data_IF_280336164638
#
_entry.id   IF_280336164638
#
_cell.length_a   1.000
_cell.length_b   1.000
_cell.length_c   1.000
_cell.angle_alpha   90.00
_cell.angle_beta   90.00
_cell.angle_gamma   90.00
#
_symmetry.space_group_name_H-M   'P 1'
#
loop_
_entity.id
_entity.type
_entity.pdbx_description
1 polymer ?
#
# COMPACT_ATOMS: atom_id res chain seq x y z
N UNK A 1 -22.40 -63.91 -66.99
CA UNK A 1 -22.26 -64.15 -65.06
C UNK A 1 -21.26 -63.35 -64.87
N UNK A 2 -21.52 -62.34 -64.35
CA UNK A 2 -20.69 -61.34 -63.69
C UNK A 2 -20.93 -61.57 -61.89
N UNK A 3 -20.15 -61.81 -61.16
CA UNK A 3 -20.74 -62.13 -59.82
C UNK A 3 -20.47 -60.32 -59.28
N UNK A 4 -21.14 -59.99 -58.48
CA UNK A 4 -20.61 -58.67 -57.97
C UNK A 4 -20.64 -58.99 -56.01
N UNK A 5 -19.74 -58.89 -55.95
CA UNK A 5 -19.09 -59.09 -54.79
C UNK A 5 -19.33 -58.21 -53.98
N UNK A 6 -20.43 -57.70 -53.24
CA UNK A 6 -21.07 -56.05 -52.30
C UNK A 6 -19.99 -56.80 -50.79
N UNK A 7 -18.80 -55.86 -50.82
CA UNK A 7 -18.04 -56.20 -49.55
C UNK A 7 -19.01 -55.44 -48.42
N UNK A 8 -19.77 -55.89 -47.55
CA UNK A 8 -20.47 -54.72 -46.72
C UNK A 8 -19.29 -54.26 -45.66
N UNK A 9 -19.11 -53.53 -45.50
CA UNK A 9 -18.09 -52.87 -44.07
C UNK A 9 -19.01 -52.94 -43.23
N UNK A 10 -18.58 -53.11 -41.85
CA UNK A 10 -19.39 -53.30 -40.58
C UNK A 10 -19.72 -52.19 -40.43
N UNK A 11 -21.07 -51.41 -40.33
CA UNK A 11 -21.73 -50.37 -39.72
C UNK A 11 -21.35 -50.28 -37.91
N UNK A 12 -21.11 -50.85 -37.64
CA UNK A 12 -20.40 -51.34 -36.04
C UNK A 12 -19.08 -50.66 -35.95
N UNK A 13 -18.23 -50.11 -36.53
CA UNK A 13 -16.74 -49.30 -36.95
C UNK A 13 -17.06 -48.32 -36.11
N UNK A 14 -17.72 -47.97 -36.90
CA UNK A 14 -18.14 -46.30 -37.14
C UNK A 14 -18.67 -45.58 -35.72
N UNK A 15 -19.85 -46.79 -35.04
CA UNK A 15 -20.43 -46.61 -34.10
C UNK A 15 -19.45 -46.22 -33.07
N UNK A 16 -18.61 -47.43 -32.68
CA UNK A 16 -17.60 -47.70 -31.71
C UNK A 16 -16.86 -46.33 -31.66
N UNK A 17 -16.11 -46.19 -33.01
CA UNK A 17 -15.25 -44.92 -33.09
C UNK A 17 -15.89 -43.39 -33.05
N UNK A 18 -17.32 -43.31 -32.74
CA UNK A 18 -18.07 -41.95 -32.65
C UNK A 18 -18.37 -42.33 -31.23
N UNK A 19 -18.44 -43.08 -30.10
CA UNK A 19 -18.20 -43.07 -29.31
C UNK A 19 -17.00 -43.11 -28.55
N UNK A 20 -15.82 -43.95 -28.84
CA UNK A 20 -14.96 -43.35 -28.28
C UNK A 20 -14.58 -41.98 -28.84
N UNK A 21 -15.05 -41.64 -30.16
CA UNK A 21 -14.18 -39.82 -29.59
C UNK A 21 -14.91 -39.34 -28.97
N UNK A 22 -16.83 -39.26 -28.64
CA UNK A 22 -17.27 -38.43 -27.66
C UNK A 22 -16.88 -38.99 -26.41
N UNK A 23 -16.39 -39.85 -26.07
CA UNK A 23 -16.18 -39.92 -24.86
C UNK A 23 -14.52 -39.16 -24.09
N UNK A 24 -13.75 -38.71 -25.46
CA UNK A 24 -12.50 -38.23 -25.39
C UNK A 24 -12.94 -37.48 -25.11
N UNK A 25 -13.79 -36.75 -26.11
CA UNK A 25 -13.75 -35.38 -26.07
C UNK A 25 -14.65 -34.72 -24.77
N UNK A 26 -16.04 -36.01 -24.40
CA UNK A 26 -16.40 -35.55 -23.11
C UNK A 26 -15.21 -35.35 -21.90
N UNK A 27 -14.21 -36.35 -21.97
CA UNK A 27 -13.29 -36.43 -20.52
C UNK A 27 -12.67 -35.19 -21.00
N UNK A 28 -11.72 -34.70 -22.27
CA UNK A 28 -11.16 -33.40 -22.42
C UNK A 28 -11.83 -32.20 -22.02
N UNK A 29 -13.22 -32.20 -21.65
CA UNK A 29 -14.27 -31.29 -21.33
C UNK A 29 -14.14 -31.14 -19.98
N UNK A 30 -14.26 -32.47 -19.21
CA UNK A 30 -14.12 -32.02 -17.80
C UNK A 30 -12.73 -32.59 -17.22
N UNK A 31 -11.87 -32.13 -17.60
CA UNK A 31 -10.26 -32.41 -16.77
C UNK A 31 -10.17 -30.94 -16.55
N UNK A 32 -8.97 -31.12 -15.42
CA UNK A 32 -8.59 -29.86 -14.95
C UNK A 32 -7.42 -28.97 -16.11
N UNK A 33 -7.91 -27.75 -16.27
CA UNK A 33 -6.72 -27.27 -17.01
C UNK A 33 -6.55 -26.00 -16.44
N UNK A 34 -5.49 -24.84 -16.83
CA UNK A 34 -4.90 -23.71 -16.36
C UNK A 34 -6.02 -22.35 -17.42
N UNK A 35 -6.25 -21.67 -17.10
CA UNK A 35 -7.14 -20.99 -17.42
C UNK A 35 -6.24 -19.50 -17.86
N UNK A 36 -5.58 -19.28 -16.73
CA UNK A 36 -4.60 -17.90 -17.17
C UNK A 36 -3.73 -17.84 -15.34
N UNK A 37 -2.90 -16.98 -16.11
CA UNK A 37 -1.50 -17.02 -14.63
C UNK A 37 -1.38 -15.18 -15.21
N UNK A 38 -0.89 -15.53 -13.73
CA UNK A 38 -0.40 -13.62 -13.20
C UNK A 38 0.52 -13.91 -12.52
N UNK A 39 1.81 -13.32 -12.71
CA UNK A 39 1.92 -12.36 -14.18
C UNK A 39 1.62 -12.98 -15.03
N UNK A 40 1.20 -12.24 -16.25
CA UNK A 40 1.30 -13.21 -17.59
C UNK A 40 2.57 -13.00 -18.24
N UNK A 41 1.97 -14.25 -19.21
CA UNK A 41 3.65 -14.78 -19.80
C UNK A 41 4.24 -13.74 -20.14
N UNK A 42 5.80 -13.55 -20.03
CA UNK A 42 6.60 -12.70 -20.22
C UNK A 42 6.83 -11.27 -20.00
N UNK A 43 5.93 -11.05 -18.58
CA UNK A 43 5.60 -9.65 -18.57
C UNK A 43 6.81 -9.25 -18.01
N UNK A 44 7.27 -7.80 -18.24
CA UNK A 44 8.40 -6.82 -18.07
C UNK A 44 7.85 -6.23 -16.80
N UNK A 45 8.55 -5.61 -15.74
CA UNK A 45 8.44 -4.89 -14.82
C UNK A 45 7.62 -5.20 -13.93
N UNK A 46 7.63 -6.22 -13.67
CA UNK A 46 6.77 -6.84 -12.46
C UNK A 46 7.08 -6.14 -11.55
N UNK A 47 6.47 -6.09 -10.08
CA UNK A 47 7.17 -5.52 -8.73
C UNK A 47 7.34 -6.67 -8.15
N UNK A 48 8.97 -6.51 -7.52
CA UNK A 48 9.18 -8.08 -6.86
C UNK A 48 8.59 -8.82 -5.41
N UNK A 49 7.31 -8.06 -4.97
CA UNK A 49 6.26 -8.62 -3.85
C UNK A 49 4.94 -9.55 -5.11
N UNK A 50 4.97 -9.08 -6.09
CA UNK A 50 3.90 -9.61 -7.11
C UNK A 50 3.71 -10.86 -6.72
N UNK A 51 2.88 -11.43 -6.34
CA UNK A 51 1.57 -12.93 -6.61
C UNK A 51 1.81 -13.66 -7.66
N UNK A 52 2.06 -14.81 -7.13
CA UNK A 52 1.63 -16.27 -8.39
C UNK A 52 0.95 -16.13 -8.34
N UNK A 53 -0.36 -15.92 -9.68
CA UNK A 53 -1.80 -16.48 -9.24
C UNK A 53 -1.83 -17.46 -10.56
N UNK A 54 -2.20 -18.41 -10.46
CA UNK A 54 -2.80 -19.71 -11.23
C UNK A 54 -4.24 -19.75 -10.77
N UNK A 55 -5.06 -19.37 -12.52
CA UNK A 55 -6.39 -19.95 -12.34
C UNK A 55 -6.68 -21.29 -12.84
N UNK A 56 -7.81 -21.85 -12.47
CA UNK A 56 -7.51 -23.33 -12.83
C UNK A 56 -9.64 -23.36 -13.52
N UNK A 57 -9.82 -24.13 -14.44
CA UNK A 57 -11.34 -24.44 -14.56
C UNK A 57 -12.17 -24.92 -13.85
N UNK A 58 -11.32 -25.14 -12.40
CA UNK A 58 -12.33 -25.82 -11.48
C UNK A 58 -11.34 -25.57 -9.92
N UNK A 59 -11.78 -26.14 -9.11
CA UNK A 59 -10.91 -25.91 -8.12
C UNK A 59 -10.28 -27.22 -7.82
N UNK A 60 -8.94 -27.46 -7.53
CA UNK A 60 -7.53 -27.53 -7.69
C UNK A 60 -7.31 -28.34 -5.61
N UNK A 61 -6.89 -29.43 -5.87
CA UNK A 61 -6.03 -29.27 -4.62
C UNK A 61 -4.63 -29.06 -4.31
N UNK A 62 -4.72 -27.91 -3.81
CA UNK A 62 -3.23 -26.75 -3.14
C UNK A 62 -2.21 -27.95 -2.68
N UNK A 63 -2.36 -28.62 -2.06
CA UNK A 63 -1.18 -29.60 -1.81
C UNK A 63 -0.63 -30.54 -2.93
N UNK A 64 -1.57 -31.05 -3.86
CA UNK A 64 -1.55 -31.35 -5.19
C UNK A 64 -0.27 -30.76 -5.93
N UNK A 65 -1.26 -29.34 -6.29
CA UNK A 65 -0.38 -28.64 -7.32
C UNK A 65 0.87 -28.27 -7.07
N UNK A 66 1.00 -27.57 -5.17
CA UNK A 66 2.10 -27.54 -4.79
C UNK A 66 3.24 -28.45 -5.26
N UNK A 67 2.84 -29.93 -5.33
CA UNK A 67 4.11 -30.92 -5.35
C UNK A 67 4.87 -31.27 -6.64
N UNK A 68 3.75 -30.30 -7.52
CA UNK A 68 3.90 -30.03 -9.10
C UNK A 68 4.33 -28.85 -9.48
N UNK A 69 4.78 -27.97 -8.69
CA UNK A 69 5.23 -26.50 -8.74
C UNK A 69 6.23 -26.46 -8.59
N UNK A 70 6.97 -25.93 -9.58
CA UNK A 70 8.55 -25.28 -9.96
C UNK A 70 8.60 -24.16 -9.86
N UNK A 71 9.30 -23.41 -9.13
CA UNK A 71 9.69 -21.88 -9.20
C UNK A 71 11.24 -21.51 -8.92
N UNK A 72 11.65 -20.90 -10.42
CA UNK A 72 13.21 -20.19 -10.11
C UNK A 72 13.08 -19.02 -10.14
N UNK A 73 14.06 -17.89 -9.26
CA UNK A 73 14.70 -18.53 -8.30
C UNK A 73 13.42 -19.07 -7.24
N UNK A 74 14.16 -20.27 -6.78
CA UNK A 74 13.69 -21.01 -5.43
C UNK A 74 13.52 -20.39 -4.17
N UNK A 75 12.47 -19.53 -3.61
CA UNK A 75 12.30 -19.02 -2.85
C UNK A 75 10.85 -19.76 -1.86
N UNK A 76 10.65 -19.39 -0.44
CA UNK A 76 9.85 -19.53 0.29
C UNK A 76 8.72 -18.76 -0.21
N UNK A 77 7.45 -19.58 0.54
CA UNK A 77 6.69 -18.48 -0.21
C UNK A 77 4.67 -19.30 0.60
N UNK A 78 3.73 -18.45 0.71
CA UNK A 78 2.21 -19.03 1.16
C UNK A 78 1.86 -19.54 0.18
N UNK A 79 0.94 -20.28 0.37
CA UNK A 79 -0.18 -20.81 -0.90
C UNK A 79 -1.66 -20.72 -0.03
N UNK A 80 -2.51 -20.05 -0.94
CA UNK A 80 -3.68 -19.09 -0.45
C UNK A 80 -4.27 -19.54 -1.86
N UNK A 81 -5.74 -20.80 -1.22
CA UNK A 81 -6.78 -21.28 -2.54
C UNK A 81 -7.64 -20.10 -2.28
N UNK A 82 -8.47 -19.71 -3.45
CA UNK A 82 -9.49 -19.23 -3.52
C UNK A 82 -10.54 -20.08 -4.54
N UNK A 83 -11.29 -20.68 -4.52
CA UNK A 83 -12.20 -21.18 -5.71
C UNK A 83 -11.29 -21.74 -6.19
N UNK A 84 -11.30 -21.55 -7.69
CA UNK A 84 -10.88 -22.12 -9.03
C UNK A 84 -8.89 -21.39 -8.94
N UNK A 85 -8.62 -20.12 -8.13
CA UNK A 85 -7.33 -19.94 -7.68
C UNK A 85 -6.55 -20.39 -7.08
N UNK A 86 -5.20 -20.84 -7.38
CA UNK A 86 -4.04 -20.81 -6.31
C UNK A 86 -3.22 -19.95 -6.95
N UNK A 87 -3.05 -19.05 -5.36
CA UNK A 87 -1.76 -18.32 -5.46
C UNK A 87 -0.72 -18.33 -4.51
N UNK A 88 0.16 -18.30 -5.15
CA UNK A 88 1.94 -18.13 -4.27
C UNK A 88 2.03 -17.07 -4.08
N UNK A 89 2.50 -16.22 -2.51
CA UNK A 89 2.78 -15.16 -2.23
C UNK A 89 4.48 -15.36 -2.05
N UNK A 90 5.72 -14.78 -2.29
CA UNK A 90 6.95 -15.18 -1.61
C UNK A 90 7.05 -14.51 -0.05
N UNK A 91 7.38 -14.93 0.60
CA UNK A 91 8.01 -14.15 2.02
C UNK A 91 9.06 -13.32 1.74
N UNK A 92 10.16 -13.74 0.51
CA UNK A 92 10.91 -12.65 -0.03
C UNK A 92 10.77 -11.99 -0.98
N UNK A 93 11.30 -10.40 -1.26
CA UNK A 93 11.17 -10.29 -2.41
C UNK A 93 11.98 -11.27 -3.79
N UNK A 94 11.38 -10.95 -4.78
CA UNK A 94 11.29 -11.74 -5.63
C UNK A 94 13.08 -10.66 -6.01
N UNK A 95 14.04 -11.43 -6.67
CA UNK A 95 15.18 -10.64 -7.10
C UNK A 95 15.24 -9.76 -8.16
N UNK A 96 15.52 -8.42 -7.73
CA UNK A 96 15.32 -7.40 -8.98
C UNK A 96 16.31 -7.53 -10.46
N UNK A 97 15.57 -7.39 -11.06
CA UNK A 97 16.13 -7.55 -12.29
C UNK A 97 16.48 -8.63 -13.48
N UNK A 98 15.89 -9.91 -12.45
CA UNK A 98 16.25 -11.21 -12.64
C UNK A 98 14.70 -12.21 -12.88
N UNK A 99 14.83 -12.76 -14.25
CA UNK A 99 13.53 -13.57 -14.43
C UNK A 99 13.55 -14.89 -13.57
N UNK A 100 11.79 -14.43 -13.29
CA UNK A 100 11.59 -15.55 -12.35
C UNK A 100 10.42 -16.75 -13.81
N UNK A 101 11.08 -17.70 -13.55
CA UNK A 101 10.58 -19.40 -14.12
C UNK A 101 9.48 -19.90 -13.65
N UNK A 102 8.42 -20.24 -13.97
CA UNK A 102 7.55 -20.66 -13.40
C UNK A 102 6.96 -22.39 -13.95
N UNK A 103 7.36 -23.40 -13.63
CA UNK A 103 6.77 -24.71 -13.86
C UNK A 103 5.68 -25.22 -13.36
N UNK A 104 4.43 -25.77 -13.90
CA UNK A 104 3.57 -26.14 -13.58
C UNK A 104 3.73 -27.78 -14.29
N UNK A 105 4.32 -28.67 -13.18
CA UNK A 105 3.98 -29.86 -14.44
C UNK A 105 2.35 -30.99 -14.54
N UNK A 106 2.57 -31.88 -15.47
CA UNK A 106 1.18 -32.84 -15.32
C UNK A 106 1.35 -33.63 -14.62
N UNK A 107 -0.02 -33.92 -13.89
CA UNK A 107 -0.09 -34.89 -12.63
C UNK A 107 -0.96 -34.12 -11.71
N UNK A 108 -0.60 -32.90 -11.27
CA UNK A 108 -1.47 -31.98 -10.13
C UNK A 108 -3.15 -32.45 -10.42
N UNK A 109 -3.49 -32.52 -8.96
CA UNK A 109 -5.20 -32.98 -8.85
C UNK A 109 -5.94 -32.19 -9.00
N UNK A 110 -7.07 -32.24 -9.43
CA UNK A 110 -8.27 -31.89 -8.31
C UNK A 110 -8.52 -32.28 -7.19
N UNK A 111 -9.41 -31.25 -6.57
CA UNK A 111 -10.30 -31.69 -5.58
C UNK A 111 -11.15 -33.02 -6.03
N UNK A 112 -11.63 -33.18 -6.93
CA UNK A 112 -12.47 -34.90 -7.70
C UNK A 112 -10.61 -35.42 -7.93
N UNK A 113 -9.77 -36.02 -7.30
CA UNK A 113 -8.84 -36.58 -8.05
C UNK A 113 -8.81 -36.75 -9.14
N UNK A 114 -9.30 -35.83 -10.49
CA UNK A 114 -8.80 -35.80 -11.76
C UNK A 114 -7.53 -35.36 -12.18
N UNK A 115 -6.62 -35.61 -12.92
CA UNK A 115 -5.17 -35.32 -13.01
C UNK A 115 -4.80 -34.09 -14.27
N UNK A 116 -4.53 -33.07 -14.17
CA UNK A 116 -3.43 -31.88 -14.76
C UNK A 116 -3.29 -32.75 -15.80
N UNK A 117 -3.81 -32.89 -17.51
CA UNK A 117 -2.93 -33.49 -18.40
C UNK A 117 -1.92 -33.12 -18.72
N UNK A 118 -1.68 -31.38 -19.14
CA UNK A 118 -0.50 -31.12 -19.59
C UNK A 118 -0.26 -29.95 -18.70
N UNK A 119 1.21 -29.93 -18.58
CA UNK A 119 2.20 -28.65 -17.55
C UNK A 119 2.20 -27.42 -18.35
N UNK A 120 2.48 -26.57 -18.14
CA UNK A 120 2.47 -25.31 -18.45
C UNK A 120 3.62 -24.75 -17.93
N UNK A 121 4.64 -23.95 -18.58
CA UNK A 121 5.84 -23.16 -18.32
C UNK A 121 5.32 -21.73 -18.72
N UNK A 122 6.11 -21.06 -17.54
CA UNK A 122 6.48 -19.59 -18.13
C UNK A 122 7.04 -18.66 -17.54
N UNK A 123 7.34 -17.74 -17.75
CA UNK A 123 8.01 -16.68 -16.89
C UNK A 123 7.39 -15.20 -16.77
N UNK A 124 8.01 -14.14 -16.00
CA UNK A 124 8.43 -12.89 -15.92
C UNK A 124 9.38 -12.21 -15.85
N UNK A 125 9.84 -11.12 -16.18
CA UNK A 125 11.02 -10.17 -15.60
C UNK A 125 10.62 -9.39 -14.57
N UNK A 126 11.12 -9.78 -13.35
CA UNK A 126 11.18 -8.47 -12.35
C UNK A 126 11.59 -7.25 -12.40
N UNK A 127 10.75 -5.79 -12.33
CA UNK A 127 11.04 -4.73 -12.77
C UNK A 127 12.24 -4.19 -11.65
N UNK A 128 12.88 -3.16 -12.10
CA UNK A 128 13.92 -2.14 -11.14
C UNK A 128 13.11 -1.22 -10.75
N UNK A 129 13.60 -0.77 -9.33
CA UNK A 129 12.66 0.14 -8.52
C UNK A 129 11.94 1.20 -9.10
N UNK A 130 10.24 1.45 -8.86
CA UNK A 130 9.69 2.36 -9.61
C UNK A 130 9.43 3.48 -8.19
N UNK A 131 9.39 4.33 -8.68
CA UNK A 131 7.89 5.22 -7.72
C UNK A 131 6.79 5.98 -8.18
N UNK A 132 5.76 5.87 -7.64
CA UNK A 132 4.64 6.52 -8.06
C UNK A 132 4.28 7.48 -7.66
N UNK A 133 3.86 8.57 -8.39
CA UNK A 133 3.41 10.10 -7.47
C UNK A 133 2.23 10.54 -8.54
N UNK A 134 1.81 11.64 -7.64
CA UNK A 134 0.83 12.45 -8.12
C UNK A 134 1.84 13.61 -9.11
N UNK A 135 1.29 14.27 -10.16
CA UNK A 135 1.85 15.20 -11.16
C UNK A 135 0.85 15.95 -11.94
N UNK A 136 0.77 17.03 -12.11
CA UNK A 136 1.53 17.71 -11.77
C UNK A 136 0.85 18.94 -10.62
N UNK A 137 1.80 19.61 -9.61
CA UNK A 137 0.71 19.95 -8.50
C UNK A 137 0.18 21.31 -8.91
N UNK A 138 0.16 22.06 -10.07
CA UNK A 138 -0.66 22.76 -9.99
C UNK A 138 -1.52 22.95 -11.52
N UNK A 139 -1.39 22.29 -11.84
CA UNK A 139 -3.12 22.01 -12.98
C UNK A 139 -3.95 20.68 -12.22
N UNK A 140 -4.27 19.96 -13.11
CA UNK A 140 -4.97 18.83 -12.43
C UNK A 140 -4.42 17.33 -12.52
N UNK A 141 -4.19 16.95 -11.52
CA UNK A 141 -2.84 15.82 -11.32
C UNK A 141 -3.32 14.85 -11.51
N UNK A 142 -2.74 13.85 -12.20
CA UNK A 142 -2.88 12.99 -12.20
C UNK A 142 -1.58 11.03 -11.46
N UNK A 143 -1.68 10.34 -11.30
CA UNK A 143 -0.69 9.33 -11.36
C UNK A 143 0.26 9.27 -12.37
N UNK A 144 1.59 9.02 -12.20
CA UNK A 144 2.60 8.98 -12.65
C UNK A 144 3.59 7.99 -12.10
N UNK A 145 4.17 7.15 -13.11
CA UNK A 145 5.53 5.95 -12.58
C UNK A 145 6.42 6.50 -13.25
N UNK A 146 7.30 6.23 -12.78
CA UNK A 146 9.37 6.44 -13.01
C UNK A 146 9.88 5.72 -12.80
N UNK A 147 11.03 5.29 -13.54
CA UNK A 147 12.01 4.07 -13.11
C UNK A 147 13.15 4.41 -12.61
N UNK A 148 13.99 4.80 -11.40
CA UNK A 148 15.26 4.96 -10.63
C UNK A 148 16.12 5.00 -11.56
N UNK A 149 16.09 3.84 -12.57
CA UNK A 149 17.55 3.48 -13.21
C UNK A 149 17.98 3.96 -14.35
N UNK A 150 16.67 4.53 -15.11
CA UNK A 150 16.75 5.19 -16.20
C UNK A 150 16.54 6.70 -16.14
N UNK A 151 16.92 7.20 -16.92
CA UNK A 151 16.90 8.56 -17.24
C UNK A 151 15.56 9.00 -18.42
N UNK A 152 14.64 7.77 -18.08
CA UNK A 152 13.09 7.95 -19.49
C UNK A 152 12.27 8.35 -18.50
N UNK A 153 11.56 9.40 -19.61
CA UNK A 153 10.56 9.92 -19.18
C UNK A 153 9.30 9.27 -17.99
N UNK A 154 8.53 10.32 -17.27
CA UNK A 154 7.48 9.26 -16.76
C UNK A 154 6.76 9.47 -17.57
N UNK A 155 5.96 8.35 -16.95
CA UNK A 155 4.72 7.55 -17.78
C UNK A 155 3.56 7.37 -16.72
N UNK A 156 2.39 8.30 -17.83
CA UNK A 156 1.07 8.77 -17.12
C UNK A 156 0.04 7.17 -16.85
N UNK A 157 -0.07 6.78 -15.81
CA UNK A 157 -1.09 5.84 -15.28
C UNK A 157 -2.50 6.21 -15.81
N UNK A 158 -2.92 7.63 -15.20
CA UNK A 158 -4.56 7.45 -15.32
C UNK A 158 -4.28 9.00 -15.95
N UNK A 159 -5.55 9.13 -16.48
CA UNK A 159 -6.55 10.40 -17.62
C UNK A 159 -7.71 10.79 -16.74
N UNK A 160 -7.69 10.99 -15.58
CA UNK A 160 -8.80 11.58 -14.80
C UNK A 160 -9.31 12.58 -15.30
N UNK A 161 -10.77 13.41 -15.47
CA UNK A 161 -11.46 14.41 -15.72
C UNK A 161 -11.23 15.77 -15.28
N UNK A 162 -11.12 15.67 -14.13
CA UNK A 162 -10.75 16.67 -12.59
C UNK A 162 -9.46 16.15 -12.41
N UNK A 163 -9.17 15.54 -12.20
CA UNK A 163 -7.27 14.68 -11.56
C UNK A 163 -7.85 14.01 -10.71
N UNK A 164 -6.75 13.75 -9.84
CA UNK A 164 -6.43 12.56 -8.29
C UNK A 164 -6.91 13.15 -7.27
N UNK A 165 -6.90 13.46 -6.31
CA UNK A 165 -6.91 13.82 -5.44
C UNK A 165 -6.06 12.95 -4.25
N UNK A 166 -5.82 11.82 -4.45
CA UNK A 166 -4.92 11.06 -3.49
C UNK A 166 -4.92 9.53 -3.88
N UNK A 167 -4.00 8.77 -3.42
CA UNK A 167 -3.64 7.16 -4.18
C UNK A 167 -2.89 6.45 -2.96
N UNK A 168 -2.82 4.74 -2.80
CA UNK A 168 -2.39 3.90 -2.48
C UNK A 168 -1.95 2.71 -2.74
N UNK A 169 -1.24 2.55 -2.73
CA UNK A 169 -0.84 1.08 -2.93
C UNK A 169 -1.14 -0.43 -2.34
N UNK A 170 -1.36 -1.18 -2.82
CA UNK A 170 -1.38 -2.82 -2.51
C UNK A 170 -0.32 -2.85 -1.92
N UNK A 171 0.08 -3.68 -0.77
CA UNK A 171 0.94 -4.54 -0.15
C UNK A 171 1.88 -5.04 -1.08
N UNK A 172 1.91 -5.81 -2.08
CA UNK A 172 1.98 -6.51 -3.08
C UNK A 172 2.45 -5.98 -4.07
N UNK A 173 2.38 -4.63 -3.98
CA UNK A 173 3.08 -3.45 -5.45
C UNK A 173 2.06 -3.55 -6.40
N UNK A 174 0.95 -4.72 -7.27
CA UNK A 174 0.35 -4.70 -8.09
C UNK A 174 -0.75 -3.76 -8.32
N UNK A 175 -1.46 -2.99 -7.29
CA UNK A 175 -2.06 -2.12 -7.54
C UNK A 175 -2.21 -0.99 -6.91
N UNK A 176 -2.93 -0.11 -7.37
CA UNK A 176 -3.18 1.58 -7.20
C UNK A 176 -4.48 1.51 -6.62
N UNK A 177 -5.08 2.36 -5.24
CA UNK A 177 -6.13 2.31 -5.41
C UNK A 177 -6.52 3.90 -4.92
N UNK A 178 -7.24 4.58 -6.13
CA UNK A 178 -7.26 6.03 -5.89
C UNK A 178 -8.44 7.21 -6.03
N UNK A 179 -8.17 8.11 -5.32
CA UNK A 179 -9.65 9.00 -5.61
C UNK A 179 -9.60 9.80 -6.59
N UNK A 180 -10.12 9.44 -7.76
CA UNK A 180 -10.90 10.31 -9.26
C UNK A 180 -12.05 11.52 -8.43
N UNK A 181 -11.39 12.90 -9.05
CA UNK A 181 -12.45 13.90 -8.78
C UNK A 181 -13.38 13.99 -9.95
N UNK A 182 -14.63 13.92 -9.65
CA UNK A 182 -15.12 14.36 -10.56
C UNK A 182 -16.26 15.99 -10.68
N UNK A 183 -16.68 16.29 -12.04
CA UNK A 183 -17.28 17.83 -12.46
C UNK A 183 -18.07 17.94 -11.15
N UNK A 184 -18.60 17.29 -10.75
CA UNK A 184 -19.45 17.63 -9.47
C UNK A 184 -18.61 17.90 -8.15
N UNK A 185 -17.45 18.07 -8.02
CA UNK A 185 -17.00 17.81 -7.04
C UNK A 185 -17.04 16.45 -6.45
N UNK A 186 -17.24 15.61 -6.05
CA UNK A 186 -17.24 14.51 -5.40
C UNK A 186 -16.23 13.46 -5.93
N UNK A 187 -15.96 12.48 -5.42
CA UNK A 187 -14.82 11.65 -5.70
C UNK A 187 -15.26 10.04 -6.19
N UNK A 188 -14.56 9.41 -7.25
CA UNK A 188 -14.54 8.00 -7.36
C UNK A 188 -13.65 6.89 -6.96
N UNK A 189 -13.62 6.23 -6.28
CA UNK A 189 -12.88 5.20 -5.82
C UNK A 189 -12.57 4.21 -6.81
N UNK A 190 -11.13 4.71 -7.31
CA UNK A 190 -10.74 3.51 -8.71
C UNK A 190 -9.66 2.68 -8.16
N UNK A 191 -9.50 1.50 -8.66
CA UNK A 191 -8.55 0.51 -8.71
C UNK A 191 -7.50 0.07 -10.52
N UNK A 192 -6.71 0.66 -10.04
CA UNK A 192 -5.80 0.64 -11.54
C UNK A 192 -4.66 -0.57 -10.78
N UNK A 193 -4.52 -1.87 -11.78
CA UNK A 193 -3.65 -2.64 -12.04
C UNK A 193 -2.49 -2.82 -12.48
N UNK A 194 -1.60 -2.36 -12.15
CA UNK A 194 -0.11 -2.50 -12.91
C UNK A 194 0.56 -3.67 -14.07
N UNK A 195 0.00 -4.66 -13.66
CA UNK A 195 0.03 -6.08 -14.32
C UNK A 195 -0.49 -5.58 -16.20
N UNK A 196 -1.53 -5.66 -15.39
CA UNK A 196 -2.90 -5.66 -16.67
C UNK A 196 -3.33 -4.23 -17.44
N UNK A 197 -2.74 -3.09 -16.74
CA UNK A 197 -3.16 -1.79 -16.94
C UNK A 197 -4.58 -1.42 -17.10
N UNK A 198 -5.64 -2.65 -16.49
CA UNK A 198 -6.98 -2.35 -15.88
C UNK A 198 -6.98 -1.23 -15.26
N UNK A 199 -8.05 -0.50 -14.89
CA UNK A 199 -8.40 0.42 -14.25
C UNK A 199 -10.15 0.36 -14.11
N UNK A 200 -10.89 0.22 -12.80
CA UNK A 200 -11.66 -0.10 -12.68
C UNK A 200 -12.72 0.65 -11.40
N UNK A 201 -13.75 1.23 -11.43
CA UNK A 201 -14.55 1.75 -10.17
C UNK A 201 -14.95 0.60 -9.12
N UNK A 202 -14.48 1.11 -8.05
CA UNK A 202 -14.85 0.61 -6.60
C UNK A 202 -16.22 0.89 -6.54
N UNK A 203 -16.01 2.09 -6.47
CA UNK A 203 -17.12 2.82 -5.51
C UNK A 203 -17.40 4.39 -6.17
N UNK A 204 -18.67 4.62 -6.68
CA UNK A 204 -18.65 6.53 -6.86
C UNK A 204 -19.41 6.90 -5.59
N UNK A 205 -18.79 7.61 -5.36
CA UNK A 205 -19.25 8.42 -3.92
C UNK A 205 -21.02 8.90 -4.43
N UNK A 206 -21.19 9.17 -3.29
CA UNK A 206 -22.61 10.49 -3.82
C UNK A 206 -22.31 11.84 -4.28
N UNK A 207 -22.88 12.54 -4.45
CA UNK A 207 -23.07 13.65 -5.62
C UNK A 207 -22.42 15.05 -4.25
N UNK A 208 -23.04 14.63 -2.73
CA UNK A 208 -22.80 15.84 -2.04
C UNK A 208 -21.68 14.95 -0.85
N UNK A 209 -21.07 13.85 -1.10
CA UNK A 209 -19.89 13.35 -0.59
C UNK A 209 -18.38 13.31 -1.17
N UNK A 210 -17.52 13.51 -0.50
CA UNK A 210 -16.30 13.20 -0.96
C UNK A 210 -15.49 11.77 -0.23
N UNK A 211 -15.04 11.06 -1.13
CA UNK A 211 -14.28 9.71 -0.77
C UNK A 211 -12.64 10.07 -1.38
N UNK A 212 -11.91 9.85 -0.06
CA UNK A 212 -10.60 10.22 0.23
C UNK A 212 -9.92 9.40 0.97
N UNK A 213 -8.64 9.16 1.07
CA UNK A 213 -7.53 8.75 1.51
C UNK A 213 -7.73 7.00 1.42
N UNK A 214 -8.11 6.58 0.76
CA UNK A 214 -8.36 4.95 0.46
C UNK A 214 -7.15 4.43 0.63
N UNK A 215 -7.51 3.19 1.28
CA UNK A 215 -6.14 1.87 1.52
C UNK A 215 -6.63 0.78 1.65
N UNK A 216 -6.09 0.13 0.70
CA UNK A 216 -6.66 -1.50 1.00
C UNK A 216 -5.60 -2.29 2.26
N UNK A 217 -6.56 -2.88 2.60
CA UNK A 217 -5.54 -4.02 3.87
C UNK A 217 -4.70 -5.07 2.89
N UNK A 218 -3.84 -5.32 4.31
CA UNK A 218 -2.15 -6.03 3.36
C UNK A 218 -2.59 -7.19 2.63
N UNK A 219 -3.94 -8.13 2.55
CA UNK A 219 -4.62 -9.44 1.85
C UNK A 219 -5.29 -8.52 0.55
N UNK A 220 -5.30 -7.64 0.61
CA UNK A 220 -6.57 -6.89 -0.76
C UNK A 220 -7.58 -7.26 -0.49
N UNK A 221 -8.44 -7.40 0.39
CA UNK A 221 -9.28 -7.81 0.55
C UNK A 221 -10.99 -7.07 0.87
N UNK A 222 -10.07 -5.94 1.71
CA UNK A 222 -10.99 -4.60 2.49
C UNK A 222 -10.65 -3.63 1.78
N UNK A 223 -11.51 -2.74 1.54
CA UNK A 223 -10.91 -0.89 1.35
C UNK A 223 -11.52 -0.12 2.42
N UNK A 224 -10.48 0.44 3.05
CA UNK A 224 -10.91 1.53 4.11
C UNK A 224 -10.43 2.82 3.31
N UNK A 225 -11.84 3.81 3.95
CA UNK A 225 -11.45 4.87 2.96
C UNK A 225 -12.09 6.25 4.18
N UNK A 226 -12.10 7.66 3.63
CA UNK A 226 -12.82 8.59 4.40
C UNK A 226 -13.80 9.22 3.57
N UNK A 227 -15.16 9.26 4.02
CA UNK A 227 -15.87 10.27 3.45
C UNK A 227 -16.24 11.27 4.34
N UNK A 228 -16.86 12.25 3.51
CA UNK A 228 -16.59 13.59 3.79
C UNK A 228 -18.32 13.96 3.34
N UNK A 229 -19.15 14.38 4.32
CA UNK A 229 -20.17 14.77 3.85
C UNK A 229 -20.08 16.34 3.59
N UNK A 230 -20.12 16.80 2.03
CA UNK A 230 -20.23 18.48 1.41
C UNK A 230 -21.26 18.97 1.64
N UNK A 231 -21.67 20.07 2.92
CA UNK A 231 -22.75 20.85 3.13
C UNK A 231 -22.83 22.09 1.90
N UNK A 232 -23.43 22.48 1.76
CA UNK A 232 -23.24 24.09 0.70
C UNK A 232 -23.11 25.09 2.04
N UNK A 233 -22.39 25.78 2.20
CA UNK A 233 -21.67 27.08 2.79
C UNK A 233 -22.58 28.48 2.58
N UNK A 234 -22.61 29.42 3.62
CA UNK A 234 -23.82 30.90 2.87
C UNK A 234 -22.27 31.24 1.92
N UNK A 235 -23.06 31.37 1.29
CA UNK A 235 -22.26 32.01 0.09
C UNK A 235 -21.59 31.60 -1.55
N UNK A 236 -22.03 30.12 -1.13
CA UNK A 236 -21.75 28.93 -2.43
C UNK A 236 -20.44 28.09 -2.45
N UNK A 237 -19.30 28.82 -0.98
CA UNK A 237 -18.21 27.34 -0.51
C UNK A 237 -18.49 26.94 0.38
N UNK A 238 -18.13 25.09 -0.27
CA UNK A 238 -18.19 23.92 0.09
C UNK A 238 -17.86 23.90 2.15
N UNK A 239 -18.52 23.51 2.58
CA UNK A 239 -18.35 23.60 4.25
C UNK A 239 -18.38 21.74 4.20
N UNK A 240 -17.29 21.42 4.61
CA UNK A 240 -16.84 20.36 5.17
C UNK A 240 -17.82 19.45 6.42
N UNK A 241 -18.89 19.35 6.29
CA UNK A 241 -19.23 18.75 7.68
C UNK A 241 -18.87 17.76 8.07
N UNK A 242 -18.73 16.68 8.83
CA UNK A 242 -18.34 15.30 8.95
C UNK A 242 -17.71 14.49 8.44
N UNK A 243 -16.43 14.42 9.27
CA UNK A 243 -15.46 13.27 8.13
C UNK A 243 -15.75 11.81 9.29
N UNK A 244 -15.73 10.56 8.46
CA UNK A 244 -15.89 9.42 8.88
C UNK A 244 -15.38 8.24 8.08
N UNK A 245 -14.22 7.65 8.86
CA UNK A 245 -14.09 6.48 8.33
C UNK A 245 -15.20 5.07 7.82
N UNK A 246 -15.04 4.65 6.38
CA UNK A 246 -15.85 3.51 6.09
C UNK A 246 -14.92 2.72 5.57
N UNK A 247 -15.57 1.66 5.34
CA UNK A 247 -15.22 0.15 4.91
C UNK A 247 -15.53 -0.33 4.30
N UNK A 248 -15.16 -1.36 3.19
CA UNK A 248 -16.04 -2.30 2.54
C UNK A 248 -15.23 -3.59 1.49
N UNK A 249 -16.12 -4.58 1.09
CA UNK A 249 -14.80 -5.65 0.41
C UNK A 249 -14.73 -4.81 -1.34
N UNK A 250 -13.00 -5.27 -1.13
CA UNK A 250 -12.99 -4.77 -2.71
C UNK A 250 -13.95 -5.30 -3.90
N UNK A 251 -14.28 -6.86 -3.78
CA UNK A 251 -15.16 -7.18 -4.87
C UNK A 251 -16.85 -7.22 -4.70
N UNK A 252 -16.77 -5.91 -3.22
CA UNK A 252 -18.28 -5.27 -3.86
C UNK A 252 -19.61 -6.22 -3.06
N UNK A 253 -19.18 -7.58 -2.43
CA UNK A 253 -19.96 -8.51 -1.60
C UNK A 253 -20.42 -7.93 -0.36
N UNK A 254 -20.05 -7.10 0.18
CA UNK A 254 -20.31 -6.07 1.23
C UNK A 254 -20.39 -4.78 1.07
N UNK A 255 -21.44 -3.99 1.16
CA UNK A 255 -22.07 -2.86 0.89
C UNK A 255 -20.89 -1.79 1.75
N UNK A 256 -20.17 -0.88 1.67
CA UNK A 256 -19.99 0.19 2.29
C UNK A 256 -20.73 1.00 4.10
N UNK A 257 -19.64 0.72 5.15
CA UNK A 257 -20.18 0.97 6.35
C UNK A 257 -18.76 1.68 7.37
N UNK A 258 -19.67 2.68 7.95
CA UNK A 258 -19.25 3.25 8.87
C UNK A 258 -18.12 2.94 9.90
N UNK A 259 -17.11 2.88 10.37
CA UNK A 259 -16.55 2.76 11.30
C UNK A 259 -16.59 3.71 12.71
N UNK A 260 -16.63 3.40 13.87
CA UNK A 260 -16.77 4.31 14.98
C UNK A 260 -18.69 4.82 15.21
N UNK A 261 -18.50 5.49 16.61
CA UNK A 261 -20.02 5.54 16.84
C UNK A 261 -20.37 6.81 16.04
N UNK A 262 -21.44 6.89 16.04
CA UNK A 262 -22.13 8.15 14.72
C UNK A 262 -22.26 9.22 14.86
N UNK A 263 -21.68 9.76 16.20
CA UNK A 263 -21.37 11.19 16.55
C UNK A 263 -19.86 11.44 16.27
N UNK A 264 -18.87 10.67 16.44
CA UNK A 264 -17.66 10.82 16.59
C UNK A 264 -17.20 11.26 15.19
N UNK A 265 -15.83 11.98 14.96
CA UNK A 265 -15.35 12.53 12.97
C UNK A 265 -14.19 11.56 13.67
N UNK A 266 -14.13 10.45 12.53
CA UNK A 266 -12.96 9.97 12.14
C UNK A 266 -12.39 9.94 10.66
N UNK A 267 -10.97 9.47 10.94
CA UNK A 267 -10.07 9.72 9.26
C UNK A 267 -8.71 8.93 9.83
N UNK A 268 -7.84 9.63 8.23
CA UNK A 268 -7.04 8.96 8.15
C UNK A 268 -6.98 7.22 8.70
N UNK A 269 -7.60 6.55 7.62
CA UNK A 269 -7.61 4.99 8.00
C UNK A 269 -6.11 4.61 7.20
N UNK A 270 -5.94 3.38 7.75
CA UNK A 270 -4.85 2.85 7.33
C UNK A 270 -4.70 0.90 8.15
N UNK A 271 -3.62 0.17 7.75
CA UNK A 271 -3.90 -1.05 7.97
C UNK A 271 -2.95 -1.25 8.71
N UNK A 272 -2.59 -2.25 9.47
CA UNK A 272 -1.37 -2.45 9.91
C UNK A 272 -1.09 -3.77 9.42
N UNK A 273 0.37 -4.30 9.36
CA UNK A 273 1.05 -5.57 8.59
C UNK A 273 0.32 -6.86 9.01
N UNK A 274 -0.51 -6.80 10.62
CA UNK A 274 -1.01 -7.68 10.99
C UNK A 274 -2.42 -8.06 9.99
N UNK A 275 -2.95 -7.06 9.47
CA UNK A 275 -4.49 -6.59 8.90
C UNK A 275 -5.15 -5.61 10.21
N UNK A 276 -4.98 -5.44 11.17
CA UNK A 276 -6.14 -4.33 11.87
C UNK A 276 -6.00 -3.41 11.08
N UNK A 277 -7.50 -2.78 10.91
CA UNK A 277 -7.67 -1.73 10.62
C UNK A 277 -7.32 -0.26 11.75
N UNK A 278 -6.27 0.73 11.39
CA UNK A 278 -6.08 1.88 12.21
C UNK A 278 -6.92 3.16 11.77
N UNK A 279 -7.86 3.65 12.49
CA UNK A 279 -7.99 5.31 11.88
C UNK A 279 -7.79 6.08 13.50
N UNK A 280 -7.95 7.46 13.09
CA UNK A 280 -8.23 8.34 14.13
C UNK A 280 -9.25 8.86 14.67
N UNK A 281 -10.17 8.47 15.87
CA UNK A 281 -11.13 9.39 16.29
C UNK A 281 -10.79 10.35 17.06
N UNK A 282 -11.04 11.59 16.67
CA UNK A 282 -10.77 13.05 17.16
C UNK A 282 -11.35 13.15 18.26
N UNK A 283 -12.67 12.56 18.24
CA UNK A 283 -13.53 13.04 19.48
C UNK A 283 -12.64 12.22 21.21
N UNK A 284 -12.30 11.03 20.95
CA UNK A 284 -11.43 10.49 21.70
C UNK A 284 -10.28 11.31 21.63
N UNK A 285 -9.08 11.85 20.77
CA UNK A 285 -8.06 11.92 20.63
C UNK A 285 -7.05 10.92 20.51
N UNK A 286 -7.39 9.70 19.94
CA UNK A 286 -6.85 8.17 19.61
C UNK A 286 -6.71 7.82 18.49
N UNK A 287 -5.69 6.83 18.25
CA UNK A 287 -5.75 6.00 17.39
C UNK A 287 -6.04 4.34 17.73
N UNK A 288 -7.72 4.15 16.21
CA UNK A 288 -8.35 3.27 17.18
C UNK A 288 -7.87 2.14 16.29
N UNK A 289 -7.98 0.68 16.77
CA UNK A 289 -7.11 -0.58 16.35
C UNK A 289 -8.47 -1.44 16.27
N UNK A 290 -8.68 -2.15 15.23
CA UNK A 290 -10.04 -3.16 15.02
C UNK A 290 -9.59 -4.21 13.81
N UNK A 291 -9.92 -5.44 14.77
CA UNK A 291 -9.36 -6.64 14.46
C UNK A 291 -10.53 -7.11 13.51
N UNK A 292 -10.95 -6.76 12.00
CA UNK A 292 -12.17 -7.61 11.07
C UNK A 292 -12.38 -8.93 11.22
N UNK A 293 -11.39 -9.58 11.67
CA UNK A 293 -10.96 -11.48 11.34
C UNK A 293 -11.87 -11.55 12.22
N UNK A 294 -11.68 -11.15 13.82
CA UNK A 294 -12.63 -11.94 14.76
C UNK A 294 -14.20 -11.45 14.74
N UNK A 295 -14.91 -12.41 13.71
CA UNK A 295 -16.49 -12.22 14.21
C UNK A 295 -17.27 -10.94 13.59
N UNK A 296 -16.37 -10.21 12.21
CA UNK A 296 -16.50 -8.74 11.89
C UNK A 296 -17.35 -8.08 12.53
N UNK A 297 -16.35 -8.13 13.85
CA UNK A 297 -16.42 -6.62 14.86
C UNK A 297 -16.15 -5.40 14.03
N UNK A 298 -16.58 -4.74 14.34
CA UNK A 298 -16.52 -3.50 13.84
C UNK A 298 -15.95 -2.31 15.10
N UNK A 299 -15.81 -3.11 16.27
CA UNK A 299 -15.50 -2.33 17.65
C UNK A 299 -14.21 -2.34 17.61
N UNK A 300 -13.15 -1.20 18.05
CA UNK A 300 -11.97 -1.20 18.33
C UNK A 300 -11.55 -2.03 19.64
N UNK A 301 -10.32 -2.69 19.06
CA UNK A 301 -9.97 -3.93 20.25
C UNK A 301 -9.07 -2.90 21.29
N UNK A 302 -8.09 -1.70 20.87
CA UNK A 302 -7.61 -0.90 21.59
C UNK A 302 -7.38 0.55 21.15
N UNK A 303 -7.08 1.44 21.94
CA UNK A 303 -7.06 2.40 21.48
C UNK A 303 -5.45 3.42 22.02
N UNK A 304 -4.82 3.91 21.05
CA UNK A 304 -3.66 4.61 21.51
C UNK A 304 -3.70 5.57 21.52
N UNK A 305 -3.24 7.35 22.61
CA UNK A 305 -3.49 8.17 22.77
C UNK A 305 -2.91 9.00 21.46
N UNK A 306 -3.58 10.00 21.05
CA UNK A 306 -2.69 10.45 20.25
C UNK A 306 -3.16 12.02 19.91
N UNK A 307 -2.39 13.03 20.58
CA UNK A 307 -3.08 14.76 20.53
C UNK A 307 -2.44 15.26 19.10
N UNK A 308 -1.75 14.93 18.12
CA UNK A 308 -1.57 15.21 16.55
C UNK A 308 -2.18 14.36 15.70
N UNK A 309 -3.30 13.85 16.26
CA UNK A 309 -4.27 12.73 15.32
C UNK A 309 -3.64 12.77 13.79
N UNK A 310 -1.65 12.13 13.66
CA UNK A 310 -1.83 12.07 12.60
C UNK A 310 -1.28 10.39 12.44
N UNK A 311 -1.79 9.94 11.14
CA UNK A 311 -1.48 7.99 11.29
C UNK A 311 0.27 8.11 11.51
N UNK A 312 0.36 7.11 12.29
CA UNK A 312 1.47 6.47 12.84
C UNK A 312 2.09 5.65 11.71
N UNK A 313 3.14 5.34 11.81
CA UNK A 313 4.32 4.14 11.03
C UNK A 313 4.49 3.02 11.79
N UNK A 314 3.83 1.65 11.32
CA UNK A 314 3.97 0.45 11.69
C UNK A 314 5.09 -0.03 11.59
N UNK A 315 6.01 -0.67 12.76
CA UNK A 315 6.78 -1.65 12.37
C UNK A 315 6.69 -2.94 11.52
N UNK A 316 7.41 -3.48 10.58
CA UNK A 316 7.01 -4.40 9.57
C UNK A 316 6.56 -5.91 10.23
N UNK A 317 6.78 -5.62 11.72
CA UNK A 317 5.90 -7.02 12.41
C UNK A 317 4.61 -6.89 13.34
N UNK A 318 4.20 -5.70 13.03
CA UNK A 318 2.88 -4.92 13.10
C UNK A 318 2.93 -4.97 14.62
N UNK A 319 3.97 -5.00 15.68
CA UNK A 319 3.78 -5.03 16.94
C UNK A 319 3.89 -3.45 17.23
N UNK A 320 4.53 -2.46 16.72
CA UNK A 320 5.01 -1.71 17.17
C UNK A 320 4.10 -0.32 16.74
N UNK A 321 3.57 1.05 16.55
CA UNK A 321 3.50 1.79 15.85
C UNK A 321 4.75 3.16 16.63
N UNK A 322 4.97 3.89 15.31
CA UNK A 322 5.70 5.09 15.68
C UNK A 322 4.88 6.43 15.45
N UNK A 323 4.82 7.47 16.26
CA UNK A 323 4.06 8.81 15.68
C UNK A 323 4.75 9.76 16.61
N UNK A 324 4.39 11.16 16.20
CA UNK A 324 4.73 12.42 17.05
C UNK A 324 3.68 12.65 18.01
N UNK A 325 4.32 12.51 19.10
CA UNK A 325 3.45 13.29 19.96
C UNK A 325 4.17 14.83 20.66
N UNK A 326 3.25 15.50 21.66
CA UNK A 326 3.36 17.30 21.96
C UNK A 326 4.18 16.67 23.23
N UNK A 327 5.03 17.18 23.15
CA UNK A 327 5.47 17.30 24.77
C UNK A 327 5.80 18.45 25.73
N UNK A 328 5.13 18.89 26.56
CA UNK A 328 5.12 20.26 27.35
C UNK A 328 6.75 20.35 27.91
N UNK A 329 7.28 21.37 27.83
CA UNK A 329 8.37 21.55 28.66
C UNK A 329 7.07 21.42 30.52
N UNK A 330 8.40 20.79 30.84
CA UNK A 330 7.71 20.79 32.68
C UNK A 330 7.74 22.02 33.02
N UNK A 331 6.97 22.60 33.62
CA UNK A 331 6.76 23.64 34.72
C UNK A 331 7.74 23.56 35.83
N UNK A 332 8.39 24.57 36.13
CA UNK A 332 9.31 24.42 37.02
C UNK A 332 8.66 24.06 38.88
N UNK A 333 9.03 22.77 39.14
CA UNK A 333 8.12 22.99 40.48
C UNK A 333 7.56 24.78 41.16
N UNK A 334 6.10 24.57 42.03
CA UNK A 334 6.06 25.45 42.42
C UNK A 334 6.58 26.20 43.35
N UNK A 335 7.58 25.69 43.80
CA UNK A 335 8.96 26.07 44.93
C UNK A 335 10.23 27.36 44.77
N UNK A 336 9.64 27.70 43.46
CA UNK A 336 10.42 28.53 43.27
C UNK A 336 10.02 30.43 42.70
N UNK A 337 9.51 31.19 43.70
CA UNK A 337 9.22 31.94 43.77
C UNK A 337 9.93 33.47 43.01
N UNK A 338 10.63 32.77 41.86
CA UNK A 338 11.43 33.59 40.97
C UNK A 338 10.43 33.54 39.11
N UNK A 339 9.45 34.42 39.07
CA UNK A 339 9.42 34.91 37.76
C UNK A 339 10.29 35.03 36.98
N UNK A 340 11.21 33.85 36.59
CA UNK A 340 11.77 34.03 35.11
C UNK A 340 10.99 34.10 34.06
N UNK A 341 10.98 35.14 33.95
CA UNK A 341 10.15 35.84 32.60
C UNK A 341 10.74 35.17 31.48
N UNK A 342 9.96 34.10 30.99
CA UNK A 342 10.12 33.27 29.40
C UNK A 342 10.60 34.08 28.79
N UNK A 343 11.52 33.38 28.41
CA UNK A 343 13.01 33.79 27.40
C UNK A 343 12.19 33.90 26.01
N UNK A 344 11.89 35.57 25.71
CA UNK A 344 10.81 35.40 24.44
C UNK A 344 11.66 34.75 23.40
N UNK A 345 10.81 33.79 22.92
CA UNK A 345 11.11 33.07 21.68
C UNK A 345 11.39 31.75 21.96
N UNK A 346 10.95 31.14 23.48
CA UNK A 346 10.71 29.62 23.77
C UNK A 346 9.73 29.22 23.23
N UNK A 347 9.84 27.70 22.13
CA UNK A 347 8.47 27.17 22.27
C UNK A 347 7.86 26.77 23.15
N UNK A 348 6.49 26.84 23.01
CA UNK A 348 5.23 26.48 23.70
C UNK A 348 4.97 25.02 23.92
N UNK A 349 5.36 24.13 23.21
CA UNK A 349 5.87 22.54 23.19
C UNK A 349 6.89 21.96 22.16
N UNK A 350 7.12 20.93 22.41
CA UNK A 350 7.84 20.20 21.03
C UNK A 350 6.89 18.84 20.69
N UNK A 351 7.79 18.61 19.50
CA UNK A 351 6.88 17.41 18.96
C UNK A 351 7.97 15.90 19.09
N UNK A 352 8.12 14.87 19.90
CA UNK A 352 8.78 13.82 20.00
C UNK A 352 8.25 12.52 19.48
N UNK A 353 9.31 11.92 18.83
CA UNK A 353 8.39 10.38 18.64
C UNK A 353 8.23 9.32 19.78
N UNK A 354 7.34 9.20 19.60
CA UNK A 354 6.66 7.85 20.37
C UNK A 354 6.49 6.52 20.03
N UNK A 355 7.44 5.65 20.44
CA UNK A 355 7.27 3.71 19.83
C UNK A 355 5.90 3.87 20.78
N UNK A 356 5.06 2.70 20.36
CA UNK A 356 3.58 2.83 21.07
C UNK A 356 3.64 0.93 21.04
N UNK A 357 3.55 0.03 21.44
CA UNK A 357 3.04 -1.18 21.40
C UNK A 357 1.62 -1.61 21.53
N UNK A 358 1.21 -1.78 19.88
CA UNK A 358 -0.34 -2.35 19.91
C UNK A 358 -1.18 -2.66 21.09
N UNK A 359 -0.55 -3.96 21.64
CA UNK A 359 -1.77 -4.56 22.41
C UNK A 359 -1.99 -3.91 23.90
N UNK A 360 -0.83 -3.66 24.28
CA UNK A 360 -0.31 -3.39 25.23
C UNK A 360 -0.59 -1.71 26.00
N UNK A 361 -0.42 -0.79 24.92
CA UNK A 361 -0.67 0.55 25.00
C UNK A 361 0.72 0.96 25.68
N UNK A 362 2.24 0.13 25.84
CA UNK A 362 3.13 0.52 26.49
C UNK A 362 3.69 1.71 25.49
N UNK A 363 4.11 3.01 25.71
CA UNK A 363 4.61 4.24 25.20
C UNK A 363 6.15 4.45 25.71
N UNK A 364 6.54 5.06 24.86
CA UNK A 364 8.13 4.99 24.83
C UNK A 364 8.53 6.59 23.96
N UNK A 365 9.04 7.02 24.86
CA UNK A 365 9.60 8.53 23.69
C UNK A 365 11.26 7.89 23.50
N UNK A 366 11.10 7.74 21.81
CA UNK A 366 12.32 7.32 21.50
C UNK A 366 12.78 8.70 20.86
N UNK A 367 12.56 9.74 20.82
CA UNK A 367 13.47 11.01 20.67
C UNK A 367 14.88 10.94 21.05
N UNK A 368 15.86 11.25 20.91
CA UNK A 368 16.83 11.14 22.22
C UNK A 368 16.91 12.38 23.40
N UNK A 369 17.26 12.09 24.47
CA UNK A 369 17.46 13.06 25.27
C UNK A 369 16.15 14.04 25.62
N UNK A 370 15.73 13.80 27.20
CA UNK A 370 14.75 14.55 27.68
C UNK A 370 14.44 15.90 27.63
N UNK A 371 15.80 17.05 27.58
CA UNK A 371 15.96 18.41 27.08
C UNK A 371 15.82 18.96 25.59
N UNK A 372 15.50 17.37 24.68
CA UNK A 372 15.56 18.26 23.30
C UNK A 372 14.65 18.74 22.63
N UNK A 373 14.94 20.51 22.34
CA UNK A 373 13.77 20.99 21.84
C UNK A 373 13.66 20.85 20.54
N UNK A 374 12.90 19.91 19.65
CA UNK A 374 12.91 19.54 18.16
C UNK A 374 11.36 19.64 18.08
N UNK A 375 11.05 19.24 16.75
CA UNK A 375 9.88 19.24 16.23
C UNK A 375 10.80 18.19 15.11
N UNK A 376 9.70 17.03 16.18
CA UNK A 376 9.70 15.69 14.99
C UNK A 376 8.36 15.10 14.62
N UNK A 377 8.77 14.76 12.98
CA UNK A 377 7.70 14.80 12.51
C UNK A 377 7.87 13.69 11.35
N UNK A 378 6.42 12.85 10.75
CA UNK A 378 6.78 12.10 9.69
C UNK A 378 7.45 10.77 9.71
N UNK A 379 7.27 9.94 10.63
CA UNK A 379 8.34 9.26 11.00
C UNK A 379 7.71 7.77 9.66
N UNK A 380 8.60 7.00 9.31
CA UNK A 380 8.45 5.71 8.91
C UNK A 380 9.67 4.48 9.01
N UNK A 381 9.15 3.22 9.28
CA UNK A 381 9.78 2.56 9.28
C UNK A 381 10.62 2.16 8.26
N UNK A 382 12.04 1.83 7.60
CA UNK A 382 12.27 0.72 6.61
C UNK A 382 11.50 -0.54 6.68
N UNK A 383 11.44 -1.57 5.52
CA UNK A 383 11.28 -2.81 5.75
C UNK A 383 11.68 -3.45 6.23
N UNK A 384 12.94 -3.59 6.59
CA UNK A 384 14.09 -4.50 7.17
C UNK A 384 13.78 -4.30 8.86
N UNK A 385 12.68 -3.14 9.30
CA UNK A 385 12.68 -3.09 10.76
C UNK A 385 13.64 -2.44 11.72
N UNK A 386 14.79 -2.24 11.19
CA UNK A 386 15.94 -1.69 11.98
C UNK A 386 15.91 -0.14 11.75
N UNK A 387 15.55 0.43 10.75
CA UNK A 387 15.87 2.00 11.02
C UNK A 387 14.05 2.55 11.04
N UNK A 388 14.18 3.77 11.48
CA UNK A 388 13.25 4.71 11.41
C UNK A 388 13.73 6.20 10.76
N UNK A 389 13.25 6.74 9.36
CA UNK A 389 13.28 7.79 9.19
C UNK A 389 12.35 8.72 9.43
N UNK A 390 12.81 9.67 9.13
CA UNK A 390 11.80 10.93 10.10
C UNK A 390 12.32 12.61 9.95
N UNK A 391 11.37 13.13 9.98
CA UNK A 391 11.75 14.65 9.64
C UNK A 391 12.04 15.52 11.28
N UNK A 392 12.99 16.40 11.27
CA UNK A 392 13.62 17.24 12.60
C UNK A 392 13.68 18.33 11.92
N UNK A 393 13.67 19.35 12.95
CA UNK A 393 14.07 20.22 13.21
C UNK A 393 14.45 20.92 14.76
N UNK A 394 15.38 21.85 14.99
CA UNK A 394 15.47 22.10 16.46
C UNK A 394 15.15 23.27 16.56
N UNK A 395 13.90 23.43 17.92
CA UNK A 395 13.43 24.72 18.06
C UNK A 395 14.40 25.51 19.24
N UNK A 396 15.24 24.99 19.43
CA UNK A 396 16.71 26.08 20.37
C UNK A 396 16.74 26.96 19.36
N UNK A 397 16.82 28.59 20.01
CA UNK A 397 17.28 29.46 19.00
C UNK A 397 18.69 29.32 18.60
N UNK A 398 20.21 28.88 18.94
CA UNK A 398 21.11 28.47 18.44
C UNK A 398 21.47 27.39 17.28
N UNK A 399 20.11 26.47 16.88
CA UNK A 399 19.95 25.12 16.36
C UNK A 399 19.08 25.64 15.37
N UNK A 400 17.94 26.34 15.75
CA UNK A 400 16.73 26.88 14.78
C UNK A 400 17.26 27.05 13.15
N UNK A 401 16.09 26.06 12.47
CA UNK A 401 16.32 26.09 10.93
C UNK A 401 14.87 26.45 10.43
N UNK A 402 14.66 27.43 9.42
CA UNK A 402 13.47 27.40 8.62
C UNK A 402 12.84 25.93 7.98
N UNK A 403 13.58 25.16 7.55
CA UNK A 403 13.53 23.98 7.05
C UNK A 403 13.47 22.27 8.01
N UNK A 404 13.08 21.47 7.91
CA UNK A 404 13.08 20.24 8.90
C UNK A 404 14.10 19.30 7.76
N UNK A 405 14.89 18.48 8.67
CA UNK A 405 15.85 17.60 7.52
C UNK A 405 15.58 16.14 7.51
N UNK A 406 15.70 15.32 6.93
CA UNK A 406 15.82 13.86 6.89
C UNK A 406 16.76 13.34 8.32
N UNK A 407 16.25 12.77 9.06
CA UNK A 407 17.02 11.99 9.91
C UNK A 407 16.70 10.44 9.69
N UNK A 408 18.17 9.75 10.70
CA UNK A 408 17.72 8.20 10.74
C UNK A 408 17.93 8.20 11.78
N UNK A 409 17.38 7.20 12.26
CA UNK A 409 17.85 6.73 13.96
C UNK A 409 17.23 4.72 13.70
N UNK A 410 17.79 4.17 14.85
CA UNK A 410 17.84 2.97 15.03
C UNK A 410 16.24 2.95 15.61
N UNK A 411 15.33 1.69 15.20
CA UNK A 411 14.08 1.10 15.89
C UNK A 411 13.95 1.66 16.99
N UNK A 412 14.80 1.56 18.13
CA UNK A 412 14.98 2.17 19.45
C UNK A 412 15.43 3.40 19.97
N UNK A 413 15.36 4.24 18.84
CA UNK A 413 15.71 6.15 19.28
C UNK A 413 17.57 5.73 19.14
N UNK A 414 18.12 4.82 18.75
CA UNK A 414 19.61 4.79 19.20
C UNK A 414 20.25 5.91 17.99
N UNK A 415 21.54 5.61 17.37
CA UNK A 415 22.17 6.04 16.65
C UNK A 415 21.46 7.29 15.52
N UNK A 416 21.21 8.02 16.24
CA UNK A 416 20.31 9.85 15.22
C UNK A 416 21.35 9.83 15.15
N UNK A 417 21.07 10.69 13.28
CA UNK A 417 22.09 10.87 12.59
C UNK A 417 21.05 11.78 11.57
N UNK A 418 21.90 13.01 10.81
CA UNK A 418 21.14 13.55 9.91
C UNK A 418 21.93 13.17 8.56
N UNK A 419 20.42 12.90 7.80
CA UNK A 419 20.38 12.38 6.41
C UNK A 419 20.81 13.44 5.23
N UNK A 420 20.16 14.81 5.58
CA UNK A 420 20.29 15.82 4.48
C UNK A 420 20.48 17.22 5.73
N UNK A 421 21.01 17.95 5.07
CA UNK A 421 21.84 19.48 5.47
C UNK A 421 21.12 20.67 5.10
N UNK A 422 20.26 20.49 4.01
CA UNK A 422 19.85 21.87 3.90
C UNK A 422 19.00 22.40 4.38
N UNK A 423 19.02 23.52 5.78
CA UNK A 423 18.44 24.07 6.58
C UNK A 423 17.23 24.71 5.85
N UNK A 424 17.19 25.16 4.65
CA UNK A 424 16.32 26.20 3.18
C UNK A 424 14.77 25.07 2.84
N UNK A 425 15.56 23.83 3.14
CA UNK A 425 14.46 23.05 2.74
C UNK A 425 13.23 22.24 3.71
N UNK A 426 12.11 22.05 3.63
CA UNK A 426 10.97 21.01 4.01
C UNK A 426 11.40 19.59 3.54
N UNK A 427 11.19 18.77 4.03
CA UNK A 427 10.66 17.61 3.80
C UNK A 427 9.81 16.94 4.73
N UNK A 428 9.13 16.50 3.31
CA UNK A 428 7.56 15.66 3.90
C UNK A 428 7.33 14.05 2.98
N UNK A 429 6.56 13.61 3.51
CA UNK A 429 6.19 12.19 2.38
C UNK A 429 6.99 10.78 2.30
N UNK A 430 7.97 10.87 3.34
CA UNK A 430 8.68 9.80 3.32
C UNK A 430 8.41 8.25 2.87
N UNK A 431 8.85 8.00 2.41
CA UNK A 431 8.95 6.36 1.70
C UNK A 431 9.73 5.81 1.57
N UNK A 432 10.17 4.63 2.32
CA UNK A 432 10.79 3.72 1.99
C UNK A 432 11.19 2.61 1.14
N UNK A 433 12.16 2.31 0.25
CA UNK A 433 11.70 1.48 -0.82
C UNK A 433 12.02 0.09 -0.21
N UNK A 434 11.59 -0.82 -1.03
CA UNK A 434 11.54 -2.31 -0.16
C UNK A 434 12.97 -2.86 0.27
N UNK A 435 13.95 -2.85 -0.23
CA UNK A 435 15.14 -2.79 0.18
C UNK A 435 15.85 -2.44 1.46
N UNK A 436 15.02 -1.25 1.72
CA UNK A 436 15.91 -0.54 2.94
C UNK A 436 17.00 -0.21 2.84
N UNK A 437 16.92 0.42 1.40
CA UNK A 437 18.21 1.26 1.39
C UNK A 437 18.18 2.31 0.75
N UNK A 438 17.18 2.56 0.34
CA UNK A 438 16.31 4.26 -0.59
C UNK A 438 15.13 4.53 0.46
N UNK A 439 15.42 5.71 0.38
CA UNK A 439 14.32 7.35 0.65
C UNK A 439 13.95 7.75 -0.49
N UNK A 440 12.35 7.93 -0.75
CA UNK A 440 11.80 8.86 -1.73
C UNK A 440 10.96 9.74 -0.84
N UNK A 441 10.77 11.16 -0.87
CA UNK A 441 10.47 12.44 -0.50
C UNK A 441 10.04 12.97 -1.14
N UNK A 442 9.07 13.77 -0.94
CA UNK A 442 8.94 15.77 -1.16
C UNK A 442 10.15 16.61 -0.76
N UNK A 443 10.73 17.65 -1.81
CA UNK A 443 11.62 18.67 -0.62
C UNK A 443 10.81 19.95 -1.44
N UNK A 444 11.11 20.86 -0.71
CA UNK A 444 10.45 22.38 -1.03
C UNK A 444 10.72 23.60 -0.21
N UNK A 445 11.17 24.57 -0.93
CA UNK A 445 11.39 25.57 0.07
C UNK A 445 10.83 25.82 1.14
N UNK A 446 11.15 26.24 2.34
CA UNK A 446 10.55 26.51 3.60
C UNK A 446 10.37 28.13 3.82
N UNK A 447 10.93 28.92 2.85
CA UNK A 447 10.63 30.11 2.96
C UNK A 447 9.91 31.00 2.06
N UNK A 448 9.98 29.91 0.48
CA UNK A 448 9.32 30.49 -0.52
C UNK A 448 8.38 29.59 -0.84
N UNK A 449 6.87 29.37 -0.63
CA UNK A 449 5.94 28.29 -0.98
C UNK A 449 5.41 28.62 -2.54
N UNK A 450 5.89 30.02 -3.07
CA UNK A 450 5.33 30.15 -4.93
C UNK A 450 6.37 29.21 -5.41
N UNK A 451 7.57 28.59 -5.33
CA UNK A 451 8.18 27.58 -5.84
C UNK A 451 7.61 26.04 -5.63
N UNK A 452 8.03 25.48 -6.92
CA UNK A 452 6.57 24.12 -6.32
C UNK A 452 7.88 22.94 -6.30
N UNK A 453 7.01 21.93 -5.34
CA UNK A 453 8.02 20.83 -4.59
C UNK A 453 8.65 20.20 -5.25
N UNK A 454 9.71 19.61 -5.16
CA UNK A 454 10.07 18.20 -6.29
C UNK A 454 10.41 16.91 -5.42
N UNK A 455 10.28 15.93 -5.87
CA UNK A 455 10.13 14.76 -5.80
C UNK A 455 12.07 14.26 -5.93
N UNK A 456 12.49 13.95 -4.95
CA UNK A 456 13.58 13.38 -4.74
C UNK A 456 13.61 12.00 -4.25
N UNK A 457 15.11 11.54 -4.66
CA UNK A 457 15.17 10.02 -4.05
C UNK A 457 16.65 10.04 -3.31
N UNK A 458 17.15 9.33 -2.48
CA UNK A 458 18.66 9.08 -2.05
C UNK A 458 18.52 7.52 -1.07
N UNK A 459 19.65 7.20 -1.73
CA UNK A 459 20.36 6.02 -1.17
C UNK A 459 21.07 6.42 -0.01
N UNK A 460 20.61 5.74 1.37
CA UNK A 460 21.04 5.96 2.48
C UNK A 460 22.54 5.97 2.97
N UNK A 461 23.39 5.31 2.19
CA UNK A 461 24.83 4.58 2.28
C UNK A 461 25.76 6.03 1.61
N UNK A 462 24.58 6.55 0.06
CA UNK A 462 25.35 7.31 -0.66
C UNK A 462 25.49 8.89 0.46
N UNK A 463 24.45 9.23 1.04
CA UNK A 463 23.74 10.34 1.16
C UNK A 463 23.88 11.64 0.13
N UNK A 464 23.51 10.79 -1.21
CA UNK A 464 23.80 11.51 -2.46
C UNK A 464 21.99 11.77 -2.81
N UNK A 465 21.23 13.27 -2.73
CA UNK A 465 20.33 13.38 -3.70
C UNK A 465 20.25 13.25 -5.00
N UNK A 466 19.10 13.07 -5.62
CA UNK A 466 18.90 12.23 -6.85
C UNK A 466 17.58 12.39 -7.32
N UNK A 467 17.19 14.14 -7.83
CA UNK A 467 15.81 14.68 -8.39
C UNK A 467 15.16 13.53 -9.41
N UNK A 468 13.62 13.44 -8.95
CA UNK A 468 12.99 12.47 -9.88
C UNK A 468 12.26 13.45 -11.01
N UNK A 469 11.76 14.62 -9.91
CA UNK A 469 10.49 15.43 -10.89
C UNK A 469 9.84 16.73 -9.98
N UNK A 470 9.69 17.91 -10.68
CA UNK A 470 9.48 19.12 -10.18
C UNK A 470 8.27 19.43 -10.11
N UNK A 471 7.27 19.71 -9.39
CA UNK A 471 6.12 19.62 -8.81
C UNK A 471 5.18 18.50 -8.62
N UNK A 472 5.84 17.60 -8.72
CA UNK A 472 5.17 16.28 -7.85
C UNK A 472 5.03 16.06 -6.47
N UNK A 473 4.12 15.29 -6.12
CA UNK A 473 4.21 15.24 -4.88
C UNK A 473 3.32 13.65 -4.41
N UNK A 474 3.32 13.27 -2.92
CA UNK A 474 2.83 11.98 -2.41
C UNK A 474 4.05 11.04 -3.31
N UNK A 475 5.02 10.85 -3.25
CA UNK A 475 5.66 10.08 -3.89
C UNK A 475 5.94 8.49 -2.77
N UNK A 476 5.57 7.49 -3.76
CA UNK A 476 5.92 5.99 -2.91
C UNK A 476 6.24 5.17 -3.69
N UNK A 477 7.37 4.08 -3.33
CA UNK A 477 7.69 3.44 -3.96
C UNK A 477 7.03 2.17 -4.39
N UNK A 478 7.05 1.45 -5.15
CA UNK A 478 6.69 0.50 -5.52
C UNK A 478 6.95 -0.85 -4.76
N UNK A 479 6.64 -1.50 -3.79
CA UNK A 479 7.18 -2.78 -3.46
C UNK A 479 7.82 -3.52 -4.31
#
# INVERSE_FOLDING_TARGET
MLNKDRRRFPLWGFGALGFVLGVVFVGVLVLPKVIAVEPIRNATEVPSTAPVHILFNRPMDSQSVLSHLKIQPQLMGQVIQQGNQISFAPEEPWPIGETVTIKLSAGARSDRFLPLLFGETWSFQVGEPRVVYLWPATEQADLYIHSIADDGEPQQLTEATVGVLDYNLSANGVQIVYAAVRDDRGTDLRLYNLLSGEDRLILGCEPEARCKAPSLSPDGVWLAYERESLSAGVGGAAITARSRVWIMLVNGDAGPFPMGPEEHITGNPGWSPMGWLTYYDTSLQAIALVDLAENQQTSPFNYLPSSLGVAGAWSPDGLYMVYPEIVFPEEAPDDFEHTEERVEGEPLFYSHLYRVEAISSLIEDISPGEALMVEDASPVYSPDGNWIAFARRYLDPLRWTPGRQIWLMRADGSEARPLTDDSTKLHTSLAWSLDSKRLVFMRRSASDFSQPAEIVWLDISESLLRPIIEGGFLPRWIP
#
